data_IF_109803593925
#
_entry.id   IF_109803593925
#
_cell.length_a   1.000
_cell.length_b   1.000
_cell.length_c   1.000
_cell.angle_alpha   90.00
_cell.angle_beta   90.00
_cell.angle_gamma   90.00
#
_symmetry.space_group_name_H-M   'P 1'
#
loop_
_entity.id
_entity.type
_entity.pdbx_description
1 polymer ?
#
# COMPACT_ATOMS: atom_id res chain seq x y z
N UNK A 1 -23.13 4.10 4.98
CA UNK A 1 -21.35 4.51 4.79
C UNK A 1 -21.04 3.04 4.76
N UNK A 2 -20.28 2.74 3.71
CA UNK A 2 -19.63 1.64 3.28
C UNK A 2 -18.98 1.30 4.97
N UNK A 3 -19.16 -0.23 5.31
CA UNK A 3 -18.11 -0.78 6.35
C UNK A 3 -16.75 -0.96 6.49
N UNK A 4 -16.50 -0.34 4.71
CA UNK A 4 -14.86 -0.23 4.54
C UNK A 4 -14.22 0.35 6.11
N UNK A 5 -14.37 1.42 5.69
CA UNK A 5 -12.93 1.77 6.27
C UNK A 5 -13.82 2.53 7.80
N UNK A 6 -13.00 2.69 9.09
CA UNK A 6 -13.80 2.73 10.38
C UNK A 6 -14.44 4.17 9.94
N UNK A 7 -15.64 4.79 11.00
CA UNK A 7 -16.30 5.74 10.41
C UNK A 7 -15.26 6.88 11.27
N UNK A 8 -14.07 6.88 12.06
CA UNK A 8 -13.28 8.11 12.14
C UNK A 8 -12.23 8.46 11.34
N UNK A 9 -11.98 7.55 10.12
CA UNK A 9 -11.03 7.50 9.15
C UNK A 9 -10.74 8.91 8.73
N UNK A 10 -10.29 9.80 9.08
CA UNK A 10 -9.83 10.95 8.07
C UNK A 10 -7.90 11.08 7.12
N UNK A 11 -8.41 10.84 6.20
CA UNK A 11 -7.04 11.25 5.33
C UNK A 11 -6.53 12.20 5.01
N UNK A 12 -7.05 13.34 5.82
CA UNK A 12 -6.08 14.65 5.39
C UNK A 12 -4.91 15.29 6.46
N UNK A 13 -5.05 14.93 7.63
CA UNK A 13 -3.67 14.84 8.23
C UNK A 13 -2.89 13.70 7.93
N UNK A 14 -3.30 12.58 7.43
CA UNK A 14 -2.22 10.97 7.17
C UNK A 14 -1.60 11.83 5.54
N UNK A 15 -2.89 12.62 4.51
CA UNK A 15 -1.72 13.12 2.97
C UNK A 15 -1.06 13.99 3.18
N UNK A 16 -1.22 15.44 4.41
CA UNK A 16 0.04 15.88 4.92
C UNK A 16 0.87 15.12 5.39
N UNK A 17 0.91 14.17 5.63
CA UNK A 17 2.26 13.90 6.52
C UNK A 17 2.91 13.24 5.27
N UNK A 18 2.08 12.39 4.54
CA UNK A 18 2.63 11.66 3.03
C UNK A 18 3.65 12.80 2.28
N UNK A 19 2.40 14.03 2.38
CA UNK A 19 3.18 15.09 1.56
C UNK A 19 4.33 15.37 1.80
N UNK A 20 4.42 16.20 3.42
CA UNK A 20 5.76 16.19 4.31
C UNK A 20 6.62 15.37 4.02
N UNK A 21 6.36 14.08 4.98
CA UNK A 21 7.76 13.32 5.17
C UNK A 21 7.76 12.15 4.23
N UNK A 22 7.03 11.66 2.61
CA UNK A 22 7.10 10.66 2.08
C UNK A 22 5.96 9.57 2.45
N UNK A 23 5.74 9.56 3.56
CA UNK A 23 4.79 8.38 3.93
C UNK A 23 4.22 8.81 5.30
N UNK A 24 3.13 7.88 5.38
CA UNK A 24 2.57 7.88 6.79
C UNK A 24 2.02 6.04 6.67
N UNK A 25 1.67 5.87 7.82
CA UNK A 25 0.44 4.56 8.09
C UNK A 25 -0.68 4.91 9.45
N UNK A 26 -1.65 4.66 8.97
CA UNK A 26 -3.13 4.72 9.67
C UNK A 26 -3.35 2.94 10.09
N UNK A 27 -2.78 2.67 11.15
CA UNK A 27 -2.84 1.67 12.37
C UNK A 27 -4.23 0.85 11.99
N UNK A 28 -5.31 1.71 11.95
CA UNK A 28 -6.75 0.96 12.18
C UNK A 28 -6.81 1.95 11.11
N UNK A 29 -7.18 1.37 9.32
CA UNK A 29 -7.89 2.18 8.45
C UNK A 29 -9.39 1.30 8.25
N UNK A 30 -9.22 -0.48 8.02
CA UNK A 30 -10.28 -0.88 7.80
C UNK A 30 -10.74 -1.47 8.73
N UNK A 31 -12.01 -1.37 8.96
CA UNK A 31 -13.66 -1.77 9.61
C UNK A 31 -13.06 -3.37 10.01
N UNK A 32 -13.74 -4.47 11.02
CA UNK A 32 -12.70 -5.73 10.64
C UNK A 32 -13.80 -6.84 10.15
N UNK A 33 -15.50 -6.24 10.36
CA UNK A 33 -15.84 -7.46 9.18
C UNK A 33 -15.53 -6.98 7.79
N UNK A 34 -15.17 -6.10 7.42
CA UNK A 34 -14.87 -5.82 6.00
C UNK A 34 -13.74 -6.71 5.62
N UNK A 35 -12.68 -6.65 6.76
CA UNK A 35 -10.91 -6.91 6.65
C UNK A 35 -10.97 -8.69 6.47
N UNK A 36 -12.25 -9.25 7.18
CA UNK A 36 -12.63 -10.47 7.67
C UNK A 36 -13.45 -10.89 6.47
N UNK A 37 -14.05 -10.72 5.30
CA UNK A 37 -14.41 -10.60 4.20
C UNK A 37 -13.39 -10.30 3.32
N UNK A 38 -12.63 -9.47 3.31
CA UNK A 38 -11.62 -9.26 2.11
C UNK A 38 -10.16 -10.61 2.09
N UNK A 39 -9.93 -10.98 3.36
CA UNK A 39 -9.02 -11.54 3.81
C UNK A 39 -9.91 -13.35 3.15
N UNK A 40 -10.56 -13.94 3.12
CA UNK A 40 -11.14 -14.72 2.87
C UNK A 40 -11.49 -14.84 1.28
N UNK A 41 -12.18 -14.02 0.89
CA UNK A 41 -11.53 -13.70 -0.85
C UNK A 41 -10.12 -13.69 -1.38
N UNK A 42 -9.40 -13.19 -0.56
CA UNK A 42 -7.85 -13.40 -1.01
C UNK A 42 -7.00 -14.84 -0.58
N UNK A 43 -7.56 -15.51 0.10
CA UNK A 43 -7.17 -16.63 0.53
C UNK A 43 -7.18 -17.79 -0.47
N UNK A 44 -7.94 -17.54 -1.35
CA UNK A 44 -8.20 -18.42 -2.67
C UNK A 44 -7.43 -18.48 -4.32
N UNK A 45 -6.46 -17.10 -3.85
CA UNK A 45 -5.54 -16.37 -5.32
C UNK A 45 -4.86 -16.91 -5.17
N UNK A 46 -4.33 -17.58 -6.37
CA UNK A 46 -3.33 -17.97 -7.01
C UNK A 46 -2.21 -17.34 -7.54
N UNK A 47 -1.32 -16.88 -6.10
CA UNK A 47 -0.22 -16.44 -5.87
C UNK A 47 0.81 -17.11 -6.21
N UNK A 48 1.86 -16.14 -6.83
CA UNK A 48 3.34 -17.09 -7.61
C UNK A 48 4.21 -16.47 -7.43
N UNK A 49 5.43 -17.15 -6.83
CA UNK A 49 6.64 -16.03 -6.83
C UNK A 49 7.04 -15.28 -7.49
N UNK A 50 7.43 -13.82 -6.82
CA UNK A 50 7.93 -12.77 -7.68
C UNK A 50 9.75 -13.05 -7.74
N UNK A 51 9.96 -12.60 -8.97
CA UNK A 51 11.63 -12.56 -8.97
C UNK A 51 12.34 -12.31 -7.97
N UNK A 52 13.59 -12.75 -7.55
CA UNK A 52 13.84 -12.87 -5.87
C UNK A 52 15.08 -11.89 -6.17
N UNK A 53 14.99 -11.18 -6.86
CA UNK A 53 15.42 -9.61 -7.37
C UNK A 53 15.49 -9.36 -8.75
N UNK A 54 15.01 -8.07 -8.46
CA UNK A 54 15.07 -6.97 -9.22
C UNK A 54 16.10 -5.59 -9.52
N UNK A 55 16.77 -5.96 -10.19
CA UNK A 55 18.25 -5.21 -9.93
C UNK A 55 18.86 -4.76 -8.29
N UNK A 56 18.79 -4.27 -7.74
CA UNK A 56 19.66 -3.72 -6.55
C UNK A 56 18.72 -4.69 -5.57
N UNK A 57 16.94 -4.75 -6.06
CA UNK A 57 16.50 -4.78 -4.54
C UNK A 57 16.17 -6.55 -4.67
N UNK A 58 16.48 -7.12 -3.41
CA UNK A 58 16.27 -8.60 -2.97
C UNK A 58 14.87 -8.51 -2.45
N UNK A 59 13.44 -9.46 -2.70
CA UNK A 59 12.47 -9.94 -2.68
C UNK A 59 12.28 -11.19 -1.89
N UNK A 60 11.32 -11.48 -1.23
CA UNK A 60 10.78 -12.83 -1.17
C UNK A 60 9.35 -12.46 -0.43
N UNK A 61 8.21 -12.61 -1.87
CA UNK A 61 7.03 -12.53 -1.56
C UNK A 61 6.00 -13.05 -2.89
N UNK A 62 5.34 -13.51 -2.51
CA UNK A 62 4.44 -14.25 -3.62
C UNK A 62 3.63 -12.69 -4.17
N UNK A 63 3.32 -13.36 -5.28
CA UNK A 63 2.76 -11.82 -6.29
C UNK A 63 1.01 -12.46 -7.02
N UNK A 64 0.51 -11.39 -7.10
CA UNK A 64 -0.85 -11.75 -7.85
C UNK A 64 -1.24 -10.34 -8.55
N UNK A 65 -1.58 -10.23 -9.62
CA UNK A 65 -2.09 -9.30 -10.11
C UNK A 65 -3.46 -9.37 -10.60
N UNK A 66 -4.48 -9.30 -10.72
CA UNK A 66 -6.13 -8.93 -11.25
C UNK A 66 -5.55 -8.28 -12.08
N UNK A 67 -6.36 -9.36 -13.41
CA UNK A 67 -6.36 -8.62 -14.65
C UNK A 67 -7.92 -7.64 -14.89
N UNK A 68 -9.05 -7.90 -13.95
CA UNK A 68 -10.13 -7.15 -13.70
C UNK A 68 -10.57 -7.84 -11.93
N UNK A 69 -11.65 -7.34 -11.63
CA UNK A 69 -11.92 -7.04 -10.70
C UNK A 69 -13.16 -8.15 -10.35
N UNK A 70 -14.18 -8.67 -11.64
CA UNK A 70 -14.91 -9.27 -11.64
C UNK A 70 -15.09 -10.35 -10.34
N UNK A 71 -14.39 -11.35 -10.20
CA UNK A 71 -14.27 -11.89 -9.00
C UNK A 71 -14.06 -11.86 -7.89
N UNK A 72 -13.72 -10.34 -7.23
CA UNK A 72 -12.97 -10.11 -6.30
C UNK A 72 -13.86 -9.10 -6.04
N UNK A 73 -15.50 -9.32 -5.08
CA UNK A 73 -16.11 -8.40 -4.99
C UNK A 73 -15.66 -7.28 -3.30
N UNK A 74 -15.43 -7.43 -2.85
CA UNK A 74 -14.83 -6.78 -1.72
C UNK A 74 -13.20 -5.98 -1.53
N UNK A 75 -12.37 -6.70 -2.92
CA UNK A 75 -11.10 -5.85 -3.51
C UNK A 75 -11.84 -4.57 -4.70
N UNK A 76 -12.78 -4.75 -5.00
CA UNK A 76 -13.63 -3.85 -6.10
C UNK A 76 -13.94 -2.74 -5.47
N UNK A 77 -14.82 -3.01 -3.74
CA UNK A 77 -15.20 -2.29 -2.97
C UNK A 77 -14.15 -1.43 -2.58
N UNK A 78 -13.14 -2.06 -1.92
CA UNK A 78 -12.07 -1.17 -1.32
C UNK A 78 -11.36 -0.71 -2.32
N UNK A 79 -10.79 -0.52 -3.70
CA UNK A 79 -10.76 0.15 -4.57
C UNK A 79 -11.43 1.69 -4.69
N UNK A 80 -12.63 1.39 -4.77
CA UNK A 80 -13.33 2.49 -4.85
C UNK A 80 -13.84 3.37 -3.83
N UNK A 81 -13.66 2.55 -2.47
CA UNK A 81 -13.61 3.50 -1.45
C UNK A 81 -13.00 3.96 -0.98
N UNK A 82 -11.71 3.82 -1.44
CA UNK A 82 -10.40 4.20 -0.90
C UNK A 82 -10.10 5.08 -2.25
N UNK A 83 -10.41 5.24 -3.33
CA UNK A 83 -10.27 6.32 -4.20
C UNK A 83 -11.34 7.89 -3.96
N UNK A 84 -12.40 7.51 -3.48
CA UNK A 84 -13.33 8.18 -3.09
C UNK A 84 -12.92 8.78 -1.56
N UNK A 85 -12.16 8.59 -0.98
CA UNK A 85 -11.53 9.01 0.49
C UNK A 85 -10.38 9.99 0.11
N UNK A 86 -9.35 9.55 -0.95
CA UNK A 86 -8.45 10.32 -1.52
C UNK A 86 -9.20 11.48 -2.49
N UNK A 87 -10.25 11.49 -2.90
CA UNK A 87 -10.64 12.38 -4.13
C UNK A 87 -11.37 13.68 -2.99
N UNK A 88 -12.06 13.29 -2.36
CA UNK A 88 -12.65 13.95 -0.71
C UNK A 88 -11.84 15.30 -0.53
N UNK A 89 -9.80 14.64 -0.57
CA UNK A 89 -9.32 16.15 0.13
C UNK A 89 -8.45 16.38 -1.29
N UNK A 90 -8.85 16.42 -2.72
CA UNK A 90 -8.38 16.97 -4.02
C UNK A 90 -8.78 18.56 -4.03
N UNK A 91 -9.62 19.22 -3.26
CA UNK A 91 -8.93 20.42 -3.14
C UNK A 91 -7.62 20.88 -2.29
N UNK A 92 -7.90 20.10 -1.41
CA UNK A 92 -6.35 20.81 -0.62
C UNK A 92 -5.16 20.02 -1.10
N UNK A 93 -5.00 18.96 -1.39
CA UNK A 93 -3.58 19.02 -2.26
C UNK A 93 -3.83 18.70 -4.00
N UNK A 94 -2.97 19.21 -4.32
CA UNK A 94 -2.67 19.11 -5.54
C UNK A 94 -2.12 17.82 -6.45
N UNK A 95 -2.99 17.60 -7.40
CA UNK A 95 -2.82 16.54 -8.25
C UNK A 95 -3.57 15.31 -7.63
N UNK A 96 -4.07 15.04 -6.58
CA UNK A 96 -5.09 13.97 -6.48
C UNK A 96 -6.45 14.06 -7.10
N UNK A 97 -6.93 15.35 -8.00
CA UNK A 97 -8.15 15.62 -8.73
C UNK A 97 -8.25 14.30 -9.51
N UNK A 98 -7.30 14.11 -9.96
CA UNK A 98 -6.83 13.11 -11.22
C UNK A 98 -6.38 11.77 -10.86
N UNK A 99 -6.44 11.41 -9.44
CA UNK A 99 -6.23 9.87 -8.84
C UNK A 99 -7.65 8.77 -9.29
N UNK A 100 -6.40 7.76 -9.90
CA UNK A 100 -7.22 6.14 -10.11
C UNK A 100 -5.98 5.54 -9.69
N UNK A 101 -6.64 4.38 -8.61
CA UNK A 101 -6.09 3.41 -8.34
C UNK A 101 -6.27 2.45 -9.19
N UNK A 102 -5.41 2.27 -10.68
CA UNK A 102 -5.90 1.50 -11.52
C UNK A 102 -5.18 0.05 -11.81
N UNK A 103 -4.06 0.23 -11.00
CA UNK A 103 -3.28 -1.15 -10.84
C UNK A 103 -3.23 -1.81 -9.04
N UNK A 104 -3.55 -2.74 -9.26
CA UNK A 104 -3.46 -3.67 -8.02
C UNK A 104 -2.64 -4.64 -7.57
N UNK A 105 -1.84 -4.80 -6.82
CA UNK A 105 -0.95 -5.64 -6.44
C UNK A 105 -1.33 -6.49 -5.15
N UNK A 106 -1.10 -7.68 -5.04
CA UNK A 106 -1.90 -8.37 -3.99
C UNK A 106 -0.58 -9.13 -4.05
N UNK A 107 -0.08 -8.97 -2.06
CA UNK A 107 1.34 -9.51 -2.34
C UNK A 107 1.03 -10.64 -0.79
N UNK A 108 2.15 -11.49 -1.02
CA UNK A 108 1.82 -12.78 0.26
C UNK A 108 3.11 -12.89 0.49
N UNK A 109 4.04 -12.95 1.52
CA UNK A 109 4.95 -13.18 2.65
C UNK A 109 4.34 -14.66 3.29
N UNK A 110 5.33 -15.55 3.15
CA UNK A 110 5.36 -16.26 3.57
C UNK A 110 6.29 -15.98 5.10
N UNK A 111 5.89 -17.13 6.21
CA UNK A 111 6.36 -17.30 7.76
C UNK A 111 8.04 -17.11 7.07
N UNK A 112 9.04 -16.36 7.88
CA UNK A 112 10.76 -16.30 7.71
C UNK A 112 10.71 -15.38 6.57
N UNK A 113 9.54 -14.84 5.80
CA UNK A 113 10.21 -13.84 4.50
C UNK A 113 11.24 -13.46 5.01
N UNK A 114 12.31 -12.88 4.02
CA UNK A 114 12.42 -11.21 4.40
C UNK A 114 12.22 -10.14 3.81
N UNK A 115 11.02 -10.46 3.29
CA UNK A 115 10.35 -9.13 2.76
C UNK A 115 11.02 -8.60 1.66
N UNK A 116 10.91 -7.58 1.33
CA UNK A 116 11.72 -6.48 0.20
C UNK A 116 12.08 -5.52 1.23
N UNK A 117 14.08 -5.75 0.23
CA UNK A 117 14.84 -4.62 0.84
C UNK A 117 14.57 -3.18 0.40
N UNK A 118 15.51 -2.18 1.04
CA UNK A 118 14.99 -0.90 0.84
C UNK A 118 14.95 -0.27 -0.72
N UNK A 119 14.17 0.04 -1.46
CA UNK A 119 14.13 0.54 -3.08
C UNK A 119 13.15 2.07 -2.94
N UNK A 120 13.10 2.32 -3.85
CA UNK A 120 12.35 3.42 -4.52
C UNK A 120 11.14 2.70 -5.24
N UNK A 121 9.99 2.63 -5.34
CA UNK A 121 8.64 2.38 -5.93
C UNK A 121 8.98 3.01 -7.51
N UNK A 122 8.11 2.18 -8.60
CA UNK A 122 8.44 2.76 -9.71
C UNK A 122 8.06 4.68 -10.19
N UNK A 123 8.74 5.10 -11.18
CA UNK A 123 8.16 6.22 -11.56
C UNK A 123 7.01 6.21 -11.93
N UNK A 124 6.72 5.37 -12.46
CA UNK A 124 5.34 5.44 -13.13
C UNK A 124 3.86 5.25 -12.23
N UNK A 125 4.47 4.76 -11.06
CA UNK A 125 3.48 5.00 -10.64
C UNK A 125 3.05 6.69 -9.90
N UNK A 126 2.03 7.32 -9.88
CA UNK A 126 1.72 8.31 -9.70
C UNK A 126 0.85 8.99 -8.26
N UNK A 127 1.05 9.97 -7.76
CA UNK A 127 0.78 10.73 -6.76
C UNK A 127 0.48 9.92 -5.38
N UNK A 128 0.00 8.71 -5.41
CA UNK A 128 0.32 7.83 -4.07
C UNK A 128 -0.01 6.75 -4.58
N UNK A 129 1.14 5.47 -3.76
CA UNK A 129 0.73 3.95 -3.51
C UNK A 129 0.38 3.66 -1.89
N UNK A 130 -0.20 2.76 -2.18
CA UNK A 130 -1.05 2.19 -0.80
C UNK A 130 -1.12 0.69 -0.31
N UNK A 131 -1.07 0.25 0.33
CA UNK A 131 -0.89 -0.49 1.31
C UNK A 131 -1.55 -0.79 2.39
N UNK A 132 -2.67 -1.98 2.16
CA UNK A 132 -3.35 -2.41 3.24
C UNK A 132 -2.70 -3.97 3.77
N UNK A 133 -2.66 -3.80 5.29
CA UNK A 133 -2.26 -5.04 5.32
C UNK A 133 -3.77 -5.39 6.15
N UNK A 134 -3.96 -7.19 5.59
CA UNK A 134 -4.94 -7.77 5.63
C UNK A 134 -4.81 -8.92 6.78
N UNK A 135 -3.75 -9.58 6.54
CA UNK A 135 -3.46 -9.98 7.87
C UNK A 135 -1.87 -10.56 7.76
N UNK A 136 -1.23 -11.14 8.92
CA UNK A 136 -0.19 -10.69 9.38
C UNK A 136 0.35 -9.62 9.56
N UNK A 137 1.93 -9.33 10.34
CA UNK A 137 2.14 -7.86 10.48
C UNK A 137 3.69 -7.59 9.71
N UNK A 138 4.04 -6.54 9.46
CA UNK A 138 5.27 -5.95 9.11
C UNK A 138 5.95 -4.73 9.90
N UNK A 139 6.96 -4.56 9.74
CA UNK A 139 7.76 -3.01 9.78
C UNK A 139 7.48 -2.16 8.77
N UNK A 140 7.42 -1.37 8.42
CA UNK A 140 7.59 0.01 6.83
C UNK A 140 8.71 0.87 7.19
N UNK A 141 9.97 0.21 7.01
CA UNK A 141 11.09 1.44 7.12
C UNK A 141 11.40 2.52 6.36
N UNK A 142 11.40 3.64 6.69
CA UNK A 142 11.51 4.66 5.85
C UNK A 142 13.21 5.30 6.09
N UNK A 143 13.77 5.04 4.73
CA UNK A 143 15.46 5.50 4.85
C UNK A 143 15.70 6.91 4.25
N UNK A 144 16.88 7.44 4.32
CA UNK A 144 17.46 8.60 3.81
C UNK A 144 17.43 8.04 2.43
N UNK A 145 18.24 6.88 2.14
CA UNK A 145 18.40 6.58 1.25
C UNK A 145 18.75 4.28 0.93
N UNK A 146 19.18 4.14 -0.08
CA UNK A 146 18.77 3.04 -0.10
C UNK A 146 20.08 2.18 0.91
N UNK A 147 20.97 2.40 1.18
CA UNK A 147 21.79 1.38 2.64
C UNK A 147 21.66 2.76 4.02
N UNK A 148 21.22 3.55 3.52
CA UNK A 148 21.27 4.72 4.99
C UNK A 148 20.63 4.81 5.96
N UNK A 149 20.22 5.77 6.72
CA UNK A 149 19.48 5.73 8.00
C UNK A 149 18.22 5.55 7.87
N UNK A 150 17.45 4.79 8.92
CA UNK A 150 16.43 4.93 8.84
C UNK A 150 15.93 6.23 9.39
N UNK A 151 15.04 6.77 8.74
CA UNK A 151 14.29 7.91 9.11
C UNK A 151 13.17 7.80 10.09
N UNK A 152 12.21 6.61 9.65
CA UNK A 152 11.31 6.05 10.35
C UNK A 152 10.83 4.58 10.41
N UNK A 153 10.42 4.11 11.03
CA UNK A 153 9.63 3.04 10.84
C UNK A 153 8.84 2.53 11.90
N UNK A 154 7.22 2.69 10.87
CA UNK A 154 6.07 2.00 11.24
C UNK A 154 5.40 0.47 11.21
N UNK A 155 5.04 0.24 12.75
CA UNK A 155 3.84 -1.32 11.95
C UNK A 155 3.23 -0.85 11.31
N UNK A 156 2.80 -1.90 11.07
CA UNK A 156 1.96 -2.66 10.11
C UNK A 156 1.31 -4.17 10.33
N UNK A 157 0.09 -3.58 11.41
CA UNK A 157 -0.77 -4.63 11.69
C UNK A 157 -1.87 -5.00 10.88
N UNK A 158 -2.77 -6.01 10.79
CA UNK A 158 -4.01 -6.34 10.28
C UNK A 158 -5.03 -4.92 10.41
N UNK A 159 -5.33 -4.44 9.36
CA UNK A 159 -6.25 -3.31 9.12
C UNK A 159 -5.49 -1.86 9.17
N UNK A 160 -4.04 -2.19 8.80
CA UNK A 160 -3.35 -0.96 9.32
C UNK A 160 -3.44 -0.55 6.98
N UNK A 161 -3.52 1.10 6.87
CA UNK A 161 -3.14 1.55 5.84
C UNK A 161 -1.64 2.43 5.83
N UNK A 162 -0.79 1.95 4.89
CA UNK A 162 0.23 2.60 4.64
C UNK A 162 0.54 3.35 3.30
N UNK A 163 0.40 4.38 3.50
CA UNK A 163 0.46 5.69 2.18
C UNK A 163 2.45 6.49 1.98
N UNK A 164 1.95 5.63 0.78
CA UNK A 164 3.52 6.41 0.04
C UNK A 164 3.39 7.46 -1.14
N UNK A 165 4.39 8.70 -0.80
CA UNK A 165 4.36 9.49 -1.82
C UNK A 165 5.06 9.44 -3.10
N UNK A 166 4.05 9.35 -4.44
CA UNK A 166 4.77 8.89 -5.71
C UNK A 166 4.66 10.85 -6.21
N UNK A 167 5.14 10.17 -7.92
CA UNK A 167 5.80 11.43 -8.28
C UNK A 167 4.27 11.96 -9.02
N UNK A 168 3.96 13.59 -8.83
CA UNK A 168 3.28 14.28 -8.66
C UNK A 168 2.38 14.64 -7.86
N UNK A 169 2.01 14.16 -6.90
CA UNK A 169 1.69 14.61 -5.74
C UNK A 169 2.43 15.90 -5.12
N UNK A 170 1.21 16.99 -4.86
CA UNK A 170 1.60 18.20 -4.35
C UNK A 170 2.56 18.92 -5.23
N UNK A 171 2.31 18.58 -6.44
CA UNK A 171 3.15 18.91 -8.02
C UNK A 171 4.42 18.95 -7.81
N UNK A 172 5.15 18.15 -7.00
CA UNK A 172 6.05 17.11 -6.93
C UNK A 172 6.91 16.68 -8.22
N UNK A 173 8.07 17.24 -8.64
CA UNK A 173 8.39 15.87 -9.66
C UNK A 173 8.45 14.31 -9.07
N UNK A 174 9.36 14.61 -8.20
CA UNK A 174 9.74 13.07 -7.83
C UNK A 174 9.74 13.51 -6.13
N UNK A 175 9.65 12.70 -5.17
CA UNK A 175 9.65 12.62 -3.93
C UNK A 175 9.54 11.19 -3.33
N UNK A 176 9.94 10.07 -4.25
CA UNK A 176 9.31 8.54 -3.45
C UNK A 176 10.63 8.78 -2.36
N UNK A 177 9.72 8.02 -1.16
CA UNK A 177 10.86 7.50 -0.45
C UNK A 177 11.50 6.40 -0.67
N UNK A 178 12.89 6.37 -0.31
CA UNK A 178 13.33 4.73 0.23
C UNK A 178 12.75 4.46 1.44
N UNK A 179 11.71 2.70 0.87
CA UNK A 179 11.20 2.05 1.95
C UNK A 179 11.68 0.38 2.07
N UNK A 180 11.37 -0.42 2.52
CA UNK A 180 11.97 -1.59 2.76
C UNK A 180 10.57 -2.09 3.75
N UNK A 181 10.19 -3.63 3.58
CA UNK A 181 9.17 -4.17 4.21
C UNK A 181 9.86 -5.37 4.73
N UNK A 182 9.39 -5.53 5.89
CA UNK A 182 10.16 -6.70 7.02
C UNK A 182 8.90 -7.21 7.53
N UNK A 183 8.38 -8.39 7.14
CA UNK A 183 7.50 -9.11 7.84
C UNK A 183 8.09 -9.36 8.99
N UNK A 184 6.83 -9.67 10.26
CA UNK A 184 6.89 -9.55 11.57
C UNK A 184 6.25 -10.93 12.00
N UNK A 185 6.86 -11.54 12.87
CA UNK A 185 6.48 -13.30 13.36
C UNK A 185 6.10 -13.98 12.87
N UNK A 186 5.22 -15.23 13.04
CA UNK A 186 5.31 -16.62 12.30
C UNK A 186 4.24 -17.11 11.06
N UNK A 187 3.29 -15.65 11.34
CA UNK A 187 2.30 -16.02 10.78
C UNK A 187 2.65 -15.13 9.11
N UNK A 188 1.82 -15.57 7.85
CA UNK A 188 1.69 -15.36 6.51
C UNK A 188 1.25 -14.29 6.52
N UNK A 189 1.92 -12.88 5.91
CA UNK A 189 1.48 -11.87 5.64
C UNK A 189 0.81 -11.75 4.33
N UNK A 190 -0.55 -10.99 4.60
CA UNK A 190 -0.82 -10.71 2.93
C UNK A 190 -1.65 -8.87 3.05
N UNK A 191 -1.39 -8.71 1.78
CA UNK A 191 -1.26 -7.14 1.37
C UNK A 191 -2.19 -6.96 0.24
N UNK A 192 -2.73 -6.02 -0.16
CA UNK A 192 -3.12 -5.02 -0.89
C UNK A 192 -2.63 -3.51 -1.09
N UNK A 193 -2.08 -3.89 -2.31
CA UNK A 193 -1.21 -2.35 -2.91
C UNK A 193 -2.13 -1.70 -4.37
N UNK A 194 -2.56 -0.62 -4.02
CA UNK A 194 -3.20 0.16 -5.23
C UNK A 194 -2.41 1.51 -5.04
N UNK A 195 -2.32 1.62 -6.45
CA UNK A 195 -1.44 2.17 -7.05
C UNK A 195 -2.17 3.30 -8.41
N UNK A 196 -1.62 4.42 -8.90
CA UNK A 196 -1.87 4.82 -9.81
C UNK A 196 -0.64 4.48 -11.20
N UNK A 197 -1.20 4.11 -11.84
CA UNK A 197 0.08 3.17 -12.81
C UNK A 197 -0.38 4.22 -14.17
N UNK A 198 0.64 5.01 -14.77
CA UNK A 198 0.49 5.91 -16.43
C UNK A 198 0.78 4.93 -17.51
N UNK A 199 1.10 3.70 -16.88
CA UNK A 199 1.44 2.79 -18.06
C UNK A 199 0.68 1.06 -17.49
N UNK A 200 -0.99 1.33 -17.55
CA UNK A 200 -1.39 -0.34 -17.03
C UNK A 200 -1.35 -1.24 -17.87
#
# INVERSE_FOLDING_TARGET
MSGVFLANLDLGPVLESVRRNGAAVVAQALGEPFRSRLERELRIVPYRPAPPEVGPVRQQTDVFVPQDLKGFPALAELAHEYRVAVLAHAREIRGLATYVPNDILLQRYRPGSLGITSHLDSKRYRRLVAFFTVRGSAYLSVLRERAGEELARFSMEPGSLALLRAPGLAGLRDGRPFHAITPVGIEERVSVGLRMNTRP
#
